data_IF_093941159152
#
_entry.id   IF_093941159152
#
_cell.length_a   1.000
_cell.length_b   1.000
_cell.length_c   1.000
_cell.angle_alpha   90.00
_cell.angle_beta   90.00
_cell.angle_gamma   90.00
#
_symmetry.space_group_name_H-M   'P 1'
#
loop_
_entity.id
_entity.type
_entity.pdbx_description
1 polymer ?
#
# COMPACT_ATOMS: atom_id res chain seq x y z
N UNK A 1 -29.97 -3.12 43.01
CA UNK A 1 -30.01 -3.61 41.59
C UNK A 1 -28.32 -3.01 41.14
N UNK A 2 -27.49 -4.51 41.22
CA UNK A 2 -26.87 -4.13 41.19
C UNK A 2 -26.24 -4.41 39.15
N UNK A 3 -25.39 -3.08 38.74
CA UNK A 3 -24.77 -2.90 37.59
C UNK A 3 -23.93 -4.00 36.86
N UNK A 4 -23.93 -4.51 36.13
CA UNK A 4 -23.08 -5.22 35.36
C UNK A 4 -21.50 -4.83 34.72
N UNK A 5 -20.42 -4.81 35.76
CA UNK A 5 -19.45 -5.43 34.82
C UNK A 5 -18.67 -4.82 33.71
N UNK A 6 -17.78 -3.96 34.10
CA UNK A 6 -17.16 -3.47 33.22
C UNK A 6 -15.46 -4.59 32.83
N UNK A 7 -15.92 -5.52 31.43
CA UNK A 7 -15.36 -6.15 31.52
C UNK A 7 -13.52 -5.66 30.41
N UNK A 8 -12.70 -5.69 31.21
CA UNK A 8 -11.21 -5.10 31.15
C UNK A 8 -11.10 -5.43 30.39
N UNK A 9 -10.29 -4.38 29.37
CA UNK A 9 -9.55 -4.39 28.03
C UNK A 9 -8.57 -5.28 27.75
N UNK A 10 -8.37 -6.13 28.98
CA UNK A 10 -7.18 -6.87 29.03
C UNK A 10 -6.91 -8.18 28.45
N UNK A 11 -7.39 -8.87 27.33
CA UNK A 11 -7.35 -9.85 27.15
C UNK A 11 -5.95 -10.23 26.35
N UNK A 12 -5.01 -11.04 26.83
CA UNK A 12 -3.79 -10.68 25.92
C UNK A 12 -3.76 -11.71 24.57
N UNK A 13 -4.75 -12.50 24.43
CA UNK A 13 -5.22 -13.08 23.38
C UNK A 13 -5.48 -12.19 22.35
N UNK A 14 -6.37 -11.13 22.56
CA UNK A 14 -6.82 -10.21 22.07
C UNK A 14 -5.36 -9.59 21.35
N UNK A 15 -5.29 -8.93 22.24
CA UNK A 15 -3.91 -7.91 22.31
C UNK A 15 -2.81 -8.66 21.25
N UNK A 16 -2.35 -10.08 21.47
CA UNK A 16 -2.00 -10.66 20.80
C UNK A 16 -2.30 -10.65 19.33
N UNK A 17 -3.21 -11.05 19.25
CA UNK A 17 -3.99 -11.32 17.51
C UNK A 17 -3.74 -9.82 17.06
N UNK A 18 -3.88 -9.01 17.67
CA UNK A 18 -3.90 -7.50 17.45
C UNK A 18 -2.09 -7.00 16.78
N UNK A 19 -1.19 -7.58 17.70
CA UNK A 19 -0.20 -7.71 17.54
C UNK A 19 0.33 -8.14 16.49
N UNK A 20 0.28 -9.73 16.28
CA UNK A 20 0.55 -10.13 14.85
C UNK A 20 -0.41 -10.13 13.21
N UNK A 21 -1.11 -9.40 13.65
CA UNK A 21 -1.94 -8.82 12.70
C UNK A 21 -0.97 -7.52 12.02
N UNK A 22 -1.44 -7.00 12.81
CA UNK A 22 0.04 -5.27 12.78
C UNK A 22 1.10 -5.87 12.29
N UNK A 23 2.06 -7.02 12.60
CA UNK A 23 3.22 -7.07 12.63
C UNK A 23 3.00 -7.83 10.64
N UNK A 24 1.91 -8.68 10.53
CA UNK A 24 1.54 -8.90 8.86
C UNK A 24 1.45 -8.12 8.23
N UNK A 25 0.91 -6.95 8.63
CA UNK A 25 0.06 -6.08 8.08
C UNK A 25 1.65 -4.75 7.88
N UNK A 26 2.34 -4.53 8.83
CA UNK A 26 3.85 -4.03 8.60
C UNK A 26 4.65 -5.10 7.70
N UNK A 27 4.74 -6.39 7.57
CA UNK A 27 5.14 -6.82 6.70
C UNK A 27 5.01 -6.92 5.08
N UNK A 28 3.52 -6.97 5.24
CA UNK A 28 2.76 -6.30 3.61
C UNK A 28 3.12 -5.30 3.37
N UNK A 29 3.47 -4.06 4.41
CA UNK A 29 3.52 -2.96 4.19
C UNK A 29 4.61 -2.41 3.83
N UNK A 30 5.94 -3.44 4.22
CA UNK A 30 7.52 -3.46 4.53
C UNK A 30 7.47 -3.21 2.65
N UNK A 31 6.90 -3.01 1.80
CA UNK A 31 7.18 -3.61 0.29
C UNK A 31 6.90 -2.20 -0.64
N UNK A 32 6.23 -0.90 0.64
CA UNK A 32 5.07 -0.14 -0.34
C UNK A 32 6.27 1.49 0.60
N UNK A 33 6.75 1.72 0.69
CA UNK A 33 7.52 3.07 1.17
C UNK A 33 7.38 3.11 -0.73
N UNK A 34 6.91 4.90 -0.07
CA UNK A 34 6.77 6.07 -1.03
C UNK A 34 7.90 5.80 -2.17
N UNK A 35 9.34 5.99 -1.65
CA UNK A 35 10.51 5.79 -2.35
C UNK A 35 10.63 4.18 -3.25
N UNK A 36 10.56 3.06 -2.58
CA UNK A 36 10.75 1.86 -3.11
C UNK A 36 9.49 1.81 -4.28
N UNK A 37 8.60 2.33 -4.19
CA UNK A 37 7.10 2.17 -5.31
C UNK A 37 8.08 3.41 -6.99
N UNK A 38 8.42 4.62 -6.44
CA UNK A 38 8.95 4.93 -7.55
C UNK A 38 9.97 4.38 -7.59
N UNK A 39 11.06 3.48 -7.09
CA UNK A 39 12.32 3.55 -7.40
C UNK A 39 11.47 1.67 -8.52
N UNK A 40 11.20 1.46 -7.88
CA UNK A 40 10.01 0.51 -8.37
C UNK A 40 9.63 0.38 -9.90
N UNK A 41 8.79 1.43 -9.74
CA UNK A 41 8.25 2.06 -11.02
C UNK A 41 9.28 2.45 -12.14
N UNK A 42 10.44 3.21 -12.10
CA UNK A 42 11.55 4.16 -12.73
C UNK A 42 12.49 2.66 -12.84
N UNK A 43 12.64 1.73 -12.44
CA UNK A 43 13.49 0.57 -12.46
C UNK A 43 13.76 0.55 -14.27
N UNK A 44 14.98 0.22 -14.18
CA UNK A 44 15.81 -0.32 -16.05
C UNK A 44 14.97 -1.58 -16.47
N UNK A 45 13.90 -1.40 -17.34
CA UNK A 45 12.96 -2.42 -18.02
C UNK A 45 11.29 -2.30 -16.80
N UNK A 46 11.25 -1.11 -16.58
CA UNK A 46 9.71 -0.06 -16.53
C UNK A 46 8.74 -0.61 -17.87
N UNK A 47 9.32 -0.01 -18.71
CA UNK A 47 8.99 0.22 -20.34
C UNK A 47 8.19 -1.16 -20.44
N UNK A 48 8.28 -2.51 -20.15
CA UNK A 48 7.87 -3.85 -20.14
C UNK A 48 6.69 -4.06 -19.30
N UNK A 49 7.35 -3.92 -18.30
CA UNK A 49 6.14 -4.12 -16.87
C UNK A 49 5.58 -3.33 -16.68
N UNK A 50 5.29 -1.96 -16.81
CA UNK A 50 4.32 -1.09 -16.39
C UNK A 50 3.43 -0.99 -17.83
N UNK A 51 3.70 -1.98 -18.90
CA UNK A 51 2.63 -2.03 -19.91
C UNK A 51 1.43 -3.03 -19.50
N UNK A 52 1.56 -3.81 -18.68
CA UNK A 52 0.21 -4.74 -17.67
C UNK A 52 -0.28 -3.53 -16.30
N UNK A 53 -1.50 -2.94 -16.66
CA UNK A 53 -1.83 -2.14 -15.22
C UNK A 53 -2.33 -3.31 -14.38
N UNK A 54 -2.65 -4.93 -14.57
CA UNK A 54 -2.79 -5.23 -13.47
C UNK A 54 -1.20 -5.40 -12.81
N UNK A 55 0.03 -5.72 -13.18
CA UNK A 55 1.16 -5.81 -12.85
C UNK A 55 1.37 -4.42 -11.95
N UNK A 56 1.15 -3.68 -12.68
CA UNK A 56 1.64 -2.06 -11.75
C UNK A 56 0.61 -1.71 -10.22
N UNK A 57 -0.43 -2.24 -10.44
CA UNK A 57 -1.39 -2.44 -9.60
C UNK A 57 -1.10 -3.45 -8.88
N UNK A 58 -0.55 -4.29 -8.89
CA UNK A 58 -0.26 -5.73 -8.06
C UNK A 58 -1.25 -6.57 -8.05
N UNK A 59 -2.16 -6.16 -8.60
CA UNK A 59 -3.85 -7.03 -8.51
C UNK A 59 -3.87 -8.29 -9.54
N UNK A 60 -4.82 -9.14 -9.37
CA UNK A 60 -5.32 -10.08 -10.22
C UNK A 60 -5.89 -9.72 -11.24
N UNK A 61 -5.90 -10.46 -12.28
CA UNK A 61 -7.37 -9.76 -13.66
C UNK A 61 -8.26 -10.16 -12.92
N UNK A 62 -8.34 -11.37 -12.09
CA UNK A 62 -9.85 -11.72 -11.85
C UNK A 62 -10.51 -10.46 -10.69
N UNK A 63 -9.51 -9.98 -10.48
CA UNK A 63 -10.15 -8.95 -9.20
C UNK A 63 -11.42 -7.89 -9.79
N UNK A 64 -12.56 -7.81 -8.30
CA UNK A 64 -13.19 -6.92 -9.11
C UNK A 64 -12.50 -5.54 -9.15
N UNK A 65 -13.66 -4.32 -9.84
CA UNK A 65 -13.12 -3.18 -10.48
C UNK A 65 -12.86 -2.31 -9.37
N UNK A 66 -13.98 -2.84 -8.17
CA UNK A 66 -13.96 -1.70 -6.84
C UNK A 66 -12.96 -1.92 -6.29
N UNK A 67 -11.84 -3.28 -5.90
CA UNK A 67 -10.69 -3.29 -5.75
C UNK A 67 -9.70 -2.93 -6.07
N UNK A 68 -9.75 -2.82 -7.70
CA UNK A 68 -8.76 -1.62 -8.89
C UNK A 68 -8.92 -0.57 -8.26
N UNK A 69 -10.03 -0.03 -8.13
CA UNK A 69 -10.29 1.79 -7.98
C UNK A 69 -9.78 1.68 -6.67
N UNK A 70 -9.69 0.76 -5.33
CA UNK A 70 -9.08 1.32 -4.19
C UNK A 70 -7.45 1.07 -4.14
N UNK A 71 -7.09 -0.05 -4.66
CA UNK A 71 -5.09 0.05 -5.30
C UNK A 71 -5.00 1.08 -6.01
N UNK A 72 -5.37 1.80 -6.88
CA UNK A 72 -5.43 2.67 -7.58
C UNK A 72 -5.05 3.92 -6.86
N UNK A 73 -6.22 3.97 -6.19
CA UNK A 73 -5.97 5.33 -5.14
C UNK A 73 -4.53 5.65 -4.23
N UNK A 74 -4.69 4.28 -3.63
CA UNK A 74 -3.44 4.09 -2.54
C UNK A 74 -2.37 4.12 -2.92
N UNK A 75 -2.23 3.50 -4.25
CA UNK A 75 -0.77 3.93 -5.31
C UNK A 75 -0.63 5.17 -5.82
N UNK A 76 -1.60 5.84 -6.34
CA UNK A 76 -1.16 7.32 -6.79
C UNK A 76 -1.18 8.31 -5.66
N UNK A 77 -1.60 8.01 -4.03
CA UNK A 77 -1.22 8.48 -3.07
C UNK A 77 0.52 8.58 -2.74
N UNK A 78 0.98 7.35 -2.76
CA UNK A 78 2.59 7.04 -2.11
C UNK A 78 3.53 7.55 -3.33
N UNK A 79 2.87 7.26 -4.77
CA UNK A 79 3.73 8.14 -5.55
C UNK A 79 3.98 9.49 -6.32
N UNK A 80 2.51 10.29 -5.49
CA UNK A 80 2.38 11.98 -5.65
C UNK A 80 3.58 12.65 -4.90
N UNK A 81 4.15 13.67 -6.59
CA UNK A 81 5.14 14.65 -5.90
C UNK A 81 5.25 15.34 -4.55
N UNK A 82 3.82 16.05 -4.20
CA UNK A 82 3.55 16.25 -2.66
C UNK A 82 3.88 15.88 -1.59
N UNK A 83 3.77 14.07 -1.53
CA UNK A 83 4.34 13.61 -0.57
C UNK A 83 6.13 13.38 -0.81
N UNK A 84 6.55 13.33 -1.74
CA UNK A 84 8.01 12.84 -1.70
C UNK A 84 8.35 13.86 -2.23
N UNK A 85 8.68 14.96 -1.35
CA UNK A 85 9.19 16.41 -1.78
C UNK A 85 11.13 15.86 -1.78
N UNK A 86 11.52 15.06 -1.42
CA UNK A 86 13.07 14.58 -1.71
C UNK A 86 13.37 14.06 -2.96
N UNK A 87 12.21 13.41 -3.78
CA UNK A 87 12.18 13.66 -5.20
C UNK A 87 11.02 13.45 -5.92
N UNK A 88 10.73 14.35 -6.75
CA UNK A 88 9.06 15.16 -7.09
C UNK A 88 9.53 14.95 -8.45
N UNK A 89 10.40 14.73 -9.46
CA UNK A 89 10.73 14.42 -10.42
C UNK A 89 10.57 13.24 -10.85
N UNK A 90 11.26 12.45 -9.89
CA UNK A 90 10.68 10.90 -10.24
C UNK A 90 9.76 10.74 -9.60
N UNK A 91 9.09 10.64 -8.71
CA UNK A 91 7.33 11.03 -7.86
C UNK A 91 6.61 11.13 -9.38
N UNK A 92 6.65 12.15 -9.88
CA UNK A 92 6.02 12.72 -11.50
C UNK A 92 6.29 12.26 -12.30
N UNK A 93 7.07 11.33 -12.66
CA UNK A 93 7.76 10.64 -13.98
C UNK A 93 6.81 9.11 -13.58
N UNK A 94 6.88 8.68 -12.22
CA UNK A 94 6.21 7.31 -11.85
C UNK A 94 5.05 7.24 -12.00
N UNK A 95 4.74 8.39 -11.53
CA UNK A 95 2.73 8.78 -11.19
C UNK A 95 2.40 8.86 -13.29
N UNK A 96 2.92 9.67 -13.93
CA UNK A 96 2.59 10.12 -15.00
C UNK A 96 2.80 8.46 -16.05
N UNK A 97 3.53 8.05 -15.88
CA UNK A 97 4.01 6.65 -16.65
C UNK A 97 4.61 6.65 -18.00
N UNK A 98 5.27 8.02 -17.84
CA UNK A 98 5.82 8.50 -19.03
C UNK A 98 7.25 7.85 -18.78
N UNK A 99 7.37 6.52 -19.61
CA UNK A 99 8.62 6.05 -19.48
C UNK A 99 9.05 5.84 -20.90
#
# INVERSE_FOLDING_TARGET
>A
MAVPGNTTGDDPEIFSNFITEVKEIEKRDSVLTSTQQIDRLLRPGSTYRNLNPYEVLQLDPETSLEVAKKQYRKLSFLVHPDKNPDEPEKAQQAFEGKI
#
